data_IF_521528339828
#
_entry.id   IF_521528339828
#
_cell.length_a   1.000
_cell.length_b   1.000
_cell.length_c   1.000
_cell.angle_alpha   90.00
_cell.angle_beta   90.00
_cell.angle_gamma   90.00
#
_symmetry.space_group_name_H-M   'P 1'
#
loop_
_entity.id
_entity.type
_entity.pdbx_description
1 polymer ?
#
# COMPACT_ATOMS: atom_id res chain seq x y z
N UNK A 1 -21.02 -6.32 2.30
CA UNK A 1 -20.24 -5.56 1.89
C UNK A 1 -19.33 -4.78 3.53
N UNK A 2 -18.01 -4.91 4.06
CA UNK A 2 -18.02 -4.59 5.32
C UNK A 2 -17.16 -3.89 4.97
N UNK A 3 -17.05 -3.12 5.99
CA UNK A 3 -15.83 -1.61 6.49
C UNK A 3 -15.02 -2.01 7.16
N UNK A 4 -13.91 -1.52 7.46
CA UNK A 4 -12.93 -1.23 9.09
C UNK A 4 -12.49 -0.80 9.07
N UNK A 5 -12.22 0.31 9.63
CA UNK A 5 -11.50 1.59 10.38
C UNK A 5 -9.82 0.95 10.03
N UNK A 6 -8.59 2.02 9.65
CA UNK A 6 -7.51 1.49 9.35
C UNK A 6 -6.55 2.39 9.30
N UNK A 7 -5.10 2.37 9.73
CA UNK A 7 -4.36 3.63 9.11
C UNK A 7 -2.71 2.84 8.50
N UNK A 8 -2.27 3.90 7.29
CA UNK A 8 -1.37 3.29 6.98
C UNK A 8 -0.11 3.33 7.66
N UNK A 9 0.75 2.10 7.51
CA UNK A 9 1.76 1.99 7.92
C UNK A 9 3.03 1.78 6.72
N UNK A 10 2.62 1.85 5.66
CA UNK A 10 3.62 1.73 4.58
C UNK A 10 3.22 1.40 3.09
N UNK A 11 3.85 1.81 2.31
CA UNK A 11 3.35 1.40 0.86
C UNK A 11 4.24 0.46 -0.47
N UNK A 12 3.79 -0.35 -0.91
CA UNK A 12 4.47 -1.38 -1.52
C UNK A 12 4.35 -0.74 -3.32
N UNK A 13 4.90 -0.43 -3.79
CA UNK A 13 4.98 0.39 -5.13
C UNK A 13 5.98 -0.46 -5.90
N UNK A 14 4.86 -0.94 -7.39
CA UNK A 14 5.55 -1.78 -8.09
C UNK A 14 5.18 -1.27 -9.69
N UNK A 15 5.96 -1.49 -10.10
CA UNK A 15 6.01 -1.19 -11.84
C UNK A 15 4.95 -2.01 -12.54
N UNK A 16 4.15 -2.35 -13.09
CA UNK A 16 3.48 -3.08 -14.27
C UNK A 16 3.36 -2.56 -15.32
N UNK A 17 4.41 -2.60 -16.38
CA UNK A 17 4.18 -2.26 -17.65
C UNK A 17 4.07 -0.66 -17.58
N UNK A 18 5.11 0.01 -16.95
CA UNK A 18 5.61 1.61 -17.00
C UNK A 18 3.99 2.07 -16.56
N UNK A 19 3.29 1.39 -15.63
CA UNK A 19 2.22 1.47 -14.62
C UNK A 19 2.60 1.77 -13.19
N UNK A 20 2.34 2.64 -12.63
CA UNK A 20 2.43 2.58 -10.86
C UNK A 20 1.54 2.07 -10.21
N UNK A 21 1.84 1.19 -9.76
CA UNK A 21 0.69 -0.08 -9.18
C UNK A 21 1.04 0.17 -7.35
N UNK A 22 0.61 1.63 -7.02
CA UNK A 22 0.83 1.38 -5.28
C UNK A 22 -0.12 0.80 -4.31
N UNK A 23 0.87 -0.11 -3.43
CA UNK A 23 -0.43 -0.69 -2.54
C UNK A 23 -0.03 -0.69 -1.24
N UNK A 24 -1.38 0.32 -0.69
CA UNK A 24 -1.14 0.51 0.63
C UNK A 24 -1.00 -0.33 1.66
N UNK A 25 -0.28 -0.36 2.83
CA UNK A 25 -0.05 -1.33 3.73
C UNK A 25 -0.38 -0.89 4.73
N UNK A 26 -1.75 -0.90 5.41
CA UNK A 26 -2.87 -0.80 6.62
C UNK A 26 -2.94 -1.66 7.77
N UNK A 27 -2.79 -1.14 9.10
CA UNK A 27 -3.52 -2.12 9.93
C UNK A 27 -4.78 -1.30 10.50
N UNK A 28 -5.59 -2.45 10.92
CA UNK A 28 -6.94 -1.87 11.62
C UNK A 28 -6.53 -1.31 12.86
N UNK A 29 -7.56 -0.43 13.32
CA UNK A 29 -7.53 0.19 14.79
C UNK A 29 -7.90 -0.22 16.00
N UNK A 30 -8.48 -1.08 15.42
CA UNK A 30 -8.87 -1.96 16.91
C UNK A 30 -8.49 -3.17 16.77
N UNK A 31 -7.37 -3.85 15.99
CA UNK A 31 -6.47 -4.68 16.04
C UNK A 31 -5.83 -5.08 16.85
N UNK A 32 -5.80 -5.30 18.29
CA UNK A 32 -4.59 -5.73 19.65
C UNK A 32 -3.60 -6.21 19.32
N UNK A 33 -3.77 -6.92 18.50
CA UNK A 33 -2.00 -7.60 17.60
C UNK A 33 -1.64 -6.59 17.11
N UNK A 34 -1.83 -5.57 16.36
CA UNK A 34 -1.12 -5.24 15.29
C UNK A 34 -1.34 -3.69 15.57
N UNK A 35 -1.85 -2.95 16.53
CA UNK A 35 -2.37 -1.81 16.46
C UNK A 35 -1.51 -0.57 17.29
N UNK A 36 -0.13 -1.12 17.49
CA UNK A 36 0.83 -0.68 18.37
C UNK A 36 1.72 -0.07 17.06
N UNK A 37 2.23 -0.94 15.57
CA UNK A 37 2.64 -0.68 14.77
C UNK A 37 2.43 0.66 14.39
N UNK A 38 2.87 1.49 13.67
CA UNK A 38 2.82 2.60 13.34
C UNK A 38 3.69 3.06 12.02
N UNK A 39 4.51 2.19 11.86
CA UNK A 39 5.16 2.14 10.08
C UNK A 39 5.75 0.87 9.93
N UNK A 40 6.18 0.53 8.62
CA UNK A 40 6.05 -0.61 8.36
C UNK A 40 7.93 -1.17 8.95
N UNK A 41 8.56 -0.53 8.68
CA UNK A 41 10.00 -0.91 9.48
C UNK A 41 9.79 -1.33 11.09
N UNK A 42 8.62 -1.46 11.69
CA UNK A 42 8.50 -1.52 12.93
C UNK A 42 8.19 -3.08 12.48
N UNK A 43 7.35 -4.08 11.75
CA UNK A 43 6.87 -4.73 11.87
C UNK A 43 7.99 -6.02 12.00
N UNK A 44 7.93 -7.16 12.68
CA UNK A 44 8.95 -8.27 12.85
C UNK A 44 9.42 -8.18 11.06
N UNK A 45 11.06 -8.93 10.81
CA UNK A 45 11.50 -8.93 9.65
C UNK A 45 10.99 -10.31 9.05
N UNK A 46 10.58 -10.99 9.55
CA UNK A 46 9.44 -12.02 8.62
C UNK A 46 8.30 -11.67 8.03
N UNK A 47 8.04 -11.09 8.15
CA UNK A 47 6.35 -10.55 8.13
C UNK A 47 6.10 -9.63 6.40
N UNK A 48 7.27 -8.33 6.61
CA UNK A 48 7.83 -7.62 5.71
C UNK A 48 8.66 -8.27 4.53
N UNK A 49 9.43 -9.51 4.85
CA UNK A 49 10.00 -10.52 4.03
C UNK A 49 8.90 -11.63 3.49
N UNK A 50 7.75 -12.19 4.23
CA UNK A 50 6.57 -12.23 3.13
C UNK A 50 5.85 -11.89 3.01
N UNK A 51 5.78 -10.42 3.06
CA UNK A 51 4.51 -9.34 1.94
C UNK A 51 5.66 -9.31 0.48
N UNK A 52 6.83 -8.69 0.57
CA UNK A 52 7.26 -8.80 -0.46
C UNK A 52 7.47 -9.84 -1.55
N UNK A 53 7.84 -10.99 -0.61
CA UNK A 53 7.43 -12.08 -1.66
C UNK A 53 6.47 -12.57 -1.93
N UNK A 54 5.19 -12.15 -1.55
CA UNK A 54 3.77 -12.73 -2.29
C UNK A 54 3.63 -11.76 -3.02
N UNK A 55 4.15 -10.60 -3.36
CA UNK A 55 4.14 -9.53 -4.31
C UNK A 55 4.92 -9.26 -5.67
N UNK A 56 6.31 -10.44 -5.31
CA UNK A 56 7.07 -10.38 -6.16
C UNK A 56 6.22 -12.10 -7.05
N UNK A 57 5.86 -12.96 -6.35
CA UNK A 57 5.42 -13.59 -6.90
C UNK A 57 3.99 -14.57 -7.21
N UNK A 58 2.90 -13.59 -7.16
CA UNK A 58 1.67 -13.74 -7.43
C UNK A 58 1.12 -13.94 -8.56
N UNK A 59 1.97 -13.21 -9.39
CA UNK A 59 1.34 -13.31 -11.15
C UNK A 59 2.13 -13.91 -11.37
N UNK A 60 2.87 -14.98 -10.90
CA UNK A 60 3.98 -15.65 -11.75
C UNK A 60 3.08 -17.29 -12.75
N UNK A 61 1.86 -17.81 -12.54
CA UNK A 61 0.96 -18.22 -13.14
C UNK A 61 0.11 -17.09 -13.99
N UNK A 62 0.27 -16.03 -13.99
CA UNK A 62 -0.52 -15.11 -15.39
C UNK A 62 0.72 -15.04 -16.38
N UNK A 63 1.63 -15.85 -16.02
CA UNK A 63 2.84 -15.30 -17.26
C UNK A 63 3.26 -14.07 -17.47
N UNK A 64 2.84 -13.27 -16.51
CA UNK A 64 3.72 -11.43 -16.21
C UNK A 64 4.76 -12.13 -15.22
N UNK A 65 6.04 -11.25 -15.45
CA UNK A 65 7.07 -10.98 -14.62
C UNK A 65 6.66 -9.69 -13.50
N UNK A 66 6.61 -10.05 -12.27
CA UNK A 66 6.24 -8.67 -11.62
C UNK A 66 7.28 -7.74 -11.65
N UNK A 67 7.44 -6.57 -11.88
CA UNK A 67 8.73 -5.36 -12.24
C UNK A 67 8.82 -5.27 -11.03
N UNK A 68 9.85 -4.11 -10.59
CA UNK A 68 10.53 -3.67 -9.96
C UNK A 68 9.97 -3.72 -8.70
N UNK A 69 9.90 -3.83 -7.27
CA UNK A 69 9.26 -4.03 -6.42
C UNK A 69 10.03 -2.87 -4.96
N UNK A 70 9.38 -1.58 -4.43
CA UNK A 70 10.02 -0.87 -3.32
C UNK A 70 9.01 -0.30 -2.09
N UNK A 71 9.38 -1.22 -0.83
CA UNK A 71 8.49 -1.02 0.60
C UNK A 71 9.51 0.73 0.79
N UNK A 72 8.60 1.32 1.17
CA UNK A 72 8.12 2.72 1.65
C UNK A 72 7.61 3.30 2.75
N UNK A 73 8.05 3.92 3.67
CA UNK A 73 7.39 4.36 4.79
C UNK A 73 6.16 4.97 5.06
N UNK A 74 5.54 4.96 6.34
CA UNK A 74 4.19 5.91 6.41
C UNK A 74 3.81 7.23 6.03
N UNK A 75 5.46 8.11 5.88
CA UNK A 75 5.26 9.47 5.25
C UNK A 75 4.49 9.38 3.71
N UNK A 76 5.26 8.03 2.46
CA UNK A 76 5.47 8.06 0.93
C UNK A 76 3.30 7.59 1.61
N UNK A 77 3.51 6.54 1.73
CA UNK A 77 1.53 6.12 2.02
C UNK A 77 0.78 7.20 2.34
N UNK A 78 1.23 7.87 3.39
CA UNK A 78 -0.06 9.08 3.61
C UNK A 78 0.53 10.18 2.44
N UNK A 79 1.00 10.53 1.65
CA UNK A 79 1.38 11.08 0.95
C UNK A 79 0.67 10.56 -0.84
N UNK A 80 1.01 9.68 -1.08
CA UNK A 80 0.17 9.00 -1.89
C UNK A 80 -1.45 8.98 -1.75
N UNK A 81 -2.02 8.74 -0.62
CA UNK A 81 -3.84 8.86 -0.28
C UNK A 81 -3.86 10.08 -0.55
N UNK A 82 -3.17 11.02 0.16
CA UNK A 82 -3.52 12.72 -0.19
C UNK A 82 -3.62 13.26 -2.08
N UNK A 83 -2.57 12.83 -2.29
CA UNK A 83 -2.40 13.28 -4.00
C UNK A 83 -4.00 12.31 -3.99
N UNK A 84 -4.17 10.82 -4.31
CA UNK A 84 -5.27 10.27 -4.80
C UNK A 84 -6.70 10.94 -4.18
N UNK A 85 -6.57 11.14 -3.28
CA UNK A 85 -8.06 11.29 -2.83
C UNK A 85 -7.98 13.15 -3.43
N UNK A 86 -7.13 14.01 -3.55
CA UNK A 86 -6.83 15.70 -4.26
C UNK A 86 -7.38 15.19 -5.87
N UNK A 87 -7.08 14.36 -6.68
CA UNK A 87 -7.29 13.66 -8.24
C UNK A 87 -8.59 13.18 -7.97
N UNK A 88 -9.12 12.32 -7.04
CA UNK A 88 -10.42 11.94 -6.97
C UNK A 88 -11.70 13.11 -6.89
N UNK A 89 -11.29 14.14 -6.18
CA UNK A 89 -12.00 15.18 -6.37
C UNK A 89 -12.28 16.23 -7.03
N UNK A 90 -10.81 16.44 -7.47
CA UNK A 90 -10.66 17.22 -9.10
C UNK A 90 -11.70 16.49 -10.34
N UNK A 91 -11.15 15.63 -10.82
CA UNK A 91 -11.72 14.76 -11.95
C UNK A 91 -13.05 14.07 -11.52
N UNK A 92 -13.27 13.69 -10.49
CA UNK A 92 -14.89 12.72 -9.81
C UNK A 92 -15.75 14.04 -9.12
N UNK A 93 -15.12 14.84 -8.40
CA UNK A 93 -16.44 15.73 -8.04
C UNK A 93 -16.52 17.19 -8.03
N UNK A 94 -15.12 17.40 -9.44
CA UNK A 94 -16.05 18.62 -9.67
C UNK A 94 -15.31 19.88 -8.92
N UNK A 95 -14.49 19.75 -8.16
CA UNK A 95 -13.61 20.73 -7.59
C UNK A 95 -12.87 21.31 -7.84
N UNK A 96 -12.91 22.48 -8.32
CA UNK A 96 -11.76 22.74 -8.99
C UNK A 96 -10.56 24.06 -8.03
N UNK A 97 -9.33 23.51 -8.55
CA UNK A 97 -8.05 23.96 -7.94
C UNK A 97 -8.07 25.29 -7.94
#
# INVERSE_FOLDING_TARGET
>A
MVMVECYPIGVMRMDDNNEIDDKIIAIPLEDPMWNFYKDISQLPPHISSEISNFFEVYKTLEHKHTATSAVLGREDAMEIIAESMRTYETHYCGKIR
#
